data_IF_326104615334
#
_entry.id   IF_326104615334
#
_cell.length_a   1.000
_cell.length_b   1.000
_cell.length_c   1.000
_cell.angle_alpha   90.00
_cell.angle_beta   90.00
_cell.angle_gamma   90.00
#
_symmetry.space_group_name_H-M   'P 1'
#
loop_
_entity.id
_entity.type
_entity.pdbx_description
1 polymer ?
#
# COMPACT_ATOMS: atom_id res chain seq x y z
N UNK A 1 -4.59 1.07 -26.62
CA UNK A 1 -4.73 1.67 -24.98
C UNK A 1 -4.27 0.43 -24.53
N UNK A 2 -3.25 0.51 -24.37
CA UNK A 2 -2.33 -1.07 -23.16
C UNK A 2 -2.73 -0.25 -21.42
N UNK A 3 -3.89 -0.39 -21.21
CA UNK A 3 -4.01 0.04 -19.70
C UNK A 3 -3.40 -0.93 -18.76
N UNK A 4 -2.60 -1.28 -18.20
CA UNK A 4 -2.38 -2.30 -17.54
C UNK A 4 -1.97 -1.45 -15.74
N UNK A 5 -3.40 -0.56 -15.76
CA UNK A 5 -3.94 -0.09 -14.83
C UNK A 5 -4.86 -1.01 -14.12
N UNK A 6 -5.70 -1.33 -15.10
CA UNK A 6 -7.09 -2.13 -14.90
C UNK A 6 -6.65 -3.54 -14.97
N UNK A 7 -5.42 -4.21 -15.40
CA UNK A 7 -4.94 -5.51 -15.55
C UNK A 7 -4.83 -5.43 -13.99
N UNK A 8 -3.96 -4.46 -13.42
CA UNK A 8 -3.31 -4.39 -12.09
C UNK A 8 -4.32 -4.76 -11.17
N UNK A 9 -5.65 -3.76 -11.21
CA UNK A 9 -6.73 -3.62 -10.07
C UNK A 9 -7.05 -4.89 -10.22
N UNK A 10 -7.52 -5.97 -11.39
CA UNK A 10 -7.99 -6.93 -11.37
C UNK A 10 -7.28 -8.25 -10.78
N UNK A 11 -6.04 -8.01 -10.33
CA UNK A 11 -5.33 -9.07 -9.20
C UNK A 11 -5.37 -9.07 -7.78
N UNK A 12 -6.33 -8.08 -7.46
CA UNK A 12 -6.94 -7.85 -6.24
C UNK A 12 -8.13 -8.64 -5.93
N UNK A 13 -8.01 -9.64 -5.16
CA UNK A 13 -9.15 -10.61 -4.90
C UNK A 13 -9.09 -10.52 -3.36
N UNK A 14 -10.09 -11.13 -2.54
CA UNK A 14 -10.40 -11.27 -1.33
C UNK A 14 -9.66 -11.81 -0.50
N UNK A 15 -8.29 -12.39 -1.14
CA UNK A 15 -7.50 -13.19 0.07
C UNK A 15 -6.04 -11.89 -0.56
N UNK A 16 -6.22 -10.86 -1.03
CA UNK A 16 -4.86 -10.01 -1.20
C UNK A 16 -5.26 -8.76 0.22
N UNK A 17 -4.35 -8.40 0.48
CA UNK A 17 -3.87 -7.15 1.42
C UNK A 17 -3.49 -6.50 0.33
N UNK A 18 -4.36 -5.68 0.82
CA UNK A 18 -3.87 -3.93 0.38
C UNK A 18 -3.61 -3.15 1.22
N UNK A 19 -2.43 -2.52 1.00
CA UNK A 19 -1.33 -1.39 1.99
C UNK A 19 -1.55 -0.20 0.29
N UNK A 20 -2.70 0.75 1.46
CA UNK A 20 -2.39 2.46 0.77
C UNK A 20 -1.42 2.94 1.74
N UNK A 21 -0.51 3.66 1.09
CA UNK A 21 1.08 4.65 2.10
C UNK A 21 0.42 6.15 1.27
N UNK A 22 0.61 7.02 2.30
CA UNK A 22 0.66 8.19 2.00
C UNK A 22 1.99 8.96 2.46
N UNK A 23 2.52 8.98 0.96
CA UNK A 23 4.05 9.34 1.35
C UNK A 23 4.09 11.10 1.64
N UNK A 24 4.78 11.11 2.07
CA UNK A 24 5.55 12.76 2.97
C UNK A 24 6.70 12.93 3.21
N UNK A 25 7.13 14.09 3.51
CA UNK A 25 8.88 14.37 3.53
C UNK A 25 9.23 13.50 4.13
N UNK A 26 9.02 13.25 5.27
CA UNK A 26 10.18 12.61 6.85
C UNK A 26 9.45 10.95 7.50
N UNK A 27 8.01 10.84 7.39
CA UNK A 27 6.81 10.67 7.97
C UNK A 27 5.26 9.83 7.37
N UNK A 28 5.79 8.82 6.43
CA UNK A 28 4.93 7.97 5.62
C UNK A 28 3.53 7.34 6.54
N UNK A 29 2.86 7.52 6.05
CA UNK A 29 1.55 6.65 7.10
C UNK A 29 0.75 5.36 6.05
N UNK A 30 0.75 4.41 6.61
CA UNK A 30 0.41 3.24 5.88
C UNK A 30 -0.73 2.85 6.42
N UNK A 31 -1.79 2.36 5.72
CA UNK A 31 -2.91 1.79 6.17
C UNK A 31 -3.34 0.33 5.44
N UNK A 32 -3.62 -0.59 6.53
CA UNK A 32 -4.06 -2.07 5.55
C UNK A 32 -5.95 -2.23 5.38
N UNK A 33 -5.93 -2.70 4.41
CA UNK A 33 -7.11 -2.38 3.74
C UNK A 33 -7.45 -3.77 3.22
N UNK A 34 -8.87 -4.41 3.37
CA UNK A 34 -9.25 -5.53 2.31
C UNK A 34 -9.80 -5.23 0.97
N UNK A 35 -9.50 -6.03 -0.32
CA UNK A 35 -10.20 -5.68 -1.64
C UNK A 35 -11.50 -4.75 -1.70
N UNK A 36 -12.39 -4.60 -0.95
CA UNK A 36 -13.24 -3.88 -0.22
C UNK A 36 -13.23 -2.54 0.08
N UNK A 37 -11.82 -2.30 0.70
CA UNK A 37 -11.05 -0.68 1.19
C UNK A 37 -11.72 -0.61 2.95
N UNK A 38 -12.05 -1.58 3.76
CA UNK A 38 -12.25 -1.80 4.87
C UNK A 38 -10.82 -1.89 5.57
N UNK A 39 -11.03 -0.95 6.47
CA UNK A 39 -9.58 -1.36 7.17
C UNK A 39 -9.36 -1.77 8.35
N UNK A 40 -8.64 -2.74 8.16
CA UNK A 40 -8.18 -3.97 8.61
C UNK A 40 -7.29 -3.57 10.37
N UNK A 41 -6.68 -2.80 10.24
CA UNK A 41 -5.49 -1.94 11.34
C UNK A 41 -5.55 -0.64 10.92
N UNK A 42 -5.70 -0.05 12.19
CA UNK A 42 -5.41 1.72 12.51
C UNK A 42 -4.16 2.20 11.98
N UNK A 43 -3.84 3.20 10.91
CA UNK A 43 -2.87 3.33 10.13
C UNK A 43 -1.52 4.61 11.23
N UNK A 44 -0.12 3.29 10.86
CA UNK A 44 0.75 3.60 11.66
C UNK A 44 1.57 4.09 10.70
N UNK A 45 3.03 4.97 11.50
CA UNK A 45 3.74 5.55 10.70
C UNK A 45 4.86 4.74 10.27
N UNK A 46 5.30 4.96 9.37
CA UNK A 46 6.44 4.74 8.64
C UNK A 46 7.59 5.66 8.35
N UNK A 47 8.95 5.41 8.79
CA UNK A 47 9.89 6.58 8.53
C UNK A 47 10.61 6.31 7.50
N UNK A 48 10.74 7.93 6.23
CA UNK A 48 11.36 8.00 5.31
C UNK A 48 12.98 7.63 5.88
N UNK A 49 13.63 6.18 5.37
CA UNK A 49 14.81 6.12 5.42
C UNK A 49 15.66 4.82 4.63
N UNK A 50 17.04 4.83 3.85
CA UNK A 50 17.22 3.73 3.52
C UNK A 50 17.36 2.49 3.54
N UNK A 51 16.40 2.02 4.95
CA UNK A 51 16.77 0.66 5.66
C UNK A 51 16.32 -0.31 4.62
N UNK A 52 17.18 -1.74 4.62
CA UNK A 52 17.04 -2.17 3.37
C UNK A 52 17.57 -2.00 2.02
N UNK A 53 17.77 -0.89 1.80
CA UNK A 53 18.64 -0.57 0.67
C UNK A 53 20.39 -1.30 0.20
N UNK A 54 21.16 -1.24 1.59
CA UNK A 54 21.97 -1.58 1.65
C UNK A 54 21.97 -2.88 2.22
N UNK A 55 22.94 -3.90 2.22
CA UNK A 55 23.71 -5.06 2.54
C UNK A 55 25.33 -5.20 3.10
#
# INVERSE_FOLDING_TARGET
MNNSTNHKINQVSEKTLVIGIDIAKRKHYACAVDDRGRVLHKSFPIRQSAEGFTT
#
